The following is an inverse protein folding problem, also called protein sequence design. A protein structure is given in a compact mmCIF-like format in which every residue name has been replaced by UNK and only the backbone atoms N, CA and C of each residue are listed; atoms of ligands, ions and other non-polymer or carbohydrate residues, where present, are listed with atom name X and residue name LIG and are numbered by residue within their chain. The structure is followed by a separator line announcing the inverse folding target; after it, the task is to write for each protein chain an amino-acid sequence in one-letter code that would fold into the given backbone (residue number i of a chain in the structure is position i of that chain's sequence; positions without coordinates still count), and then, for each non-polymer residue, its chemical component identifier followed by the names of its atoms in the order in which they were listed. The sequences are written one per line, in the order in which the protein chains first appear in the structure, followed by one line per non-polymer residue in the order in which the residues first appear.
data_IF_643144521650
#
_entry.id   IF_643144521650
#
_cell.length_a   1.000
_cell.length_b   1.000
_cell.length_c   1.000
_cell.angle_alpha   90.00
_cell.angle_beta   90.00
_cell.angle_gamma   90.00
#
_symmetry.space_group_name_H-M   'P 1'
#
loop_
_entity.id
_entity.type
_entity.pdbx_description
1 polymer ?
#
# COMPACT_ATOMS: atom_id res chain seq x y z
N UNK A 1 -2.55 -1.12 9.47
CA UNK A 1 -2.96 -1.76 10.56
C UNK A 1 -1.32 -1.75 10.91
N UNK A 2 -0.68 -2.65 11.33
CA UNK A 2 0.36 -3.26 11.65
C UNK A 2 1.41 -1.88 11.61
N UNK A 3 1.73 -0.82 10.48
CA UNK A 3 2.13 0.39 10.24
C UNK A 3 1.17 1.59 10.52
N UNK A 4 0.09 1.28 11.60
CA UNK A 4 -0.75 2.10 12.03
C UNK A 4 -2.08 3.22 11.13
N UNK A 5 -2.09 2.30 10.08
CA UNK A 5 -3.45 2.53 8.74
C UNK A 5 -4.85 1.59 10.03
N UNK A 6 -5.56 2.43 10.37
CA UNK A 6 -6.83 2.14 10.81
C UNK A 6 -7.96 1.75 10.01
N UNK A 7 -7.66 1.96 8.60
CA UNK A 7 -8.52 1.42 7.38
C UNK A 7 -7.81 0.50 6.42
N UNK A 8 -8.34 -0.18 5.61
CA UNK A 8 -7.62 -1.18 4.45
C UNK A 8 -9.08 -0.91 3.64
N UNK A 9 -8.63 -0.16 2.38
CA UNK A 9 -9.61 -0.14 1.16
C UNK A 9 -8.76 -0.53 -0.09
N UNK A 10 -9.76 -0.96 -1.03
CA UNK A 10 -9.05 -1.32 -2.17
C UNK A 10 -9.81 -0.40 -3.44
N UNK A 11 -9.06 -0.16 -4.16
CA UNK A 11 -9.14 0.58 -5.64
C UNK A 11 -9.18 -1.10 -6.28
N UNK A 12 -10.54 -1.72 -6.92
CA UNK A 12 -11.93 -0.68 -6.61
C UNK A 12 -12.64 -1.86 -6.12
N UNK A 13 -13.94 -1.95 -6.00
CA UNK A 13 -15.27 -2.34 -5.55
C UNK A 13 -15.57 -3.50 -6.99
N UNK A 14 -15.77 -2.62 -8.14
CA UNK A 14 -16.48 -3.84 -9.56
C UNK A 14 -15.49 -3.11 -10.35
N UNK A 15 -15.19 -4.34 -10.87
CA UNK A 15 -13.90 -4.40 -12.40
C UNK A 15 -14.96 -3.22 -13.36
N UNK A 16 -13.74 -1.90 -13.91
CA UNK A 16 -14.48 -1.25 -14.60
C UNK A 16 -14.70 -2.17 -16.09
N UNK A 17 -15.41 -1.84 -16.97
CA UNK A 17 -16.64 -2.53 -18.11
C UNK A 17 -14.81 -1.98 -19.39
N UNK A 18 -14.58 -0.88 -19.82
CA UNK A 18 -14.12 -0.27 -20.51
C UNK A 18 -12.66 0.78 -20.17
N UNK A 19 -12.33 1.09 -20.99
CA UNK A 19 -10.94 2.17 -20.79
C UNK A 19 -9.82 1.33 -20.45
N UNK A 20 -8.43 2.24 -19.95
CA UNK A 20 -7.36 1.51 -19.29
C UNK A 20 -7.25 0.62 -18.17
N UNK A 21 -8.26 0.69 -17.36
CA UNK A 21 -8.33 0.14 -16.09
C UNK A 21 -9.24 -1.03 -15.99
N UNK A 22 -9.75 -1.72 -17.14
CA UNK A 22 -10.46 -2.79 -17.46
C UNK A 22 -9.88 -4.06 -17.01
N UNK A 23 -8.28 -4.11 -17.11
CA UNK A 23 -7.95 -5.31 -16.65
C UNK A 23 -7.21 -5.39 -14.99
N UNK A 24 -7.24 -3.89 -14.41
CA UNK A 24 -7.31 -3.72 -12.90
C UNK A 24 -7.96 -4.83 -12.00
N UNK A 25 -8.00 -5.67 -11.49
CA UNK A 25 -8.80 -6.72 -10.60
C UNK A 25 -9.12 -5.61 -9.67
N UNK A 26 -10.54 -6.31 -9.34
CA UNK A 26 -11.49 -5.90 -8.38
C UNK A 26 -12.01 -6.46 -7.16
N UNK A 27 -12.67 -6.35 -5.89
CA UNK A 27 -13.69 -7.47 -5.36
C UNK A 27 -14.57 -8.11 -6.05
N UNK A 28 -15.48 -7.41 -7.29
CA UNK A 28 -16.32 -7.89 -7.90
C UNK A 28 -15.68 -7.86 -9.41
N UNK A 29 -15.15 -9.27 -9.77
CA UNK A 29 -14.95 -9.38 -11.08
C UNK A 29 -15.61 -9.03 -12.12
N UNK A 30 -15.10 -9.10 -13.51
CA UNK A 30 -16.19 -8.93 -14.77
C UNK A 30 -17.33 -10.12 -14.73
N UNK A 31 -16.89 -11.62 -14.09
CA UNK A 31 -17.59 -12.42 -14.04
C UNK A 31 -18.89 -12.06 -12.73
N UNK A 32 -18.97 -11.48 -12.44
CA UNK A 32 -20.19 -10.69 -11.42
C UNK A 32 -20.08 -11.95 -10.10
N UNK A 33 -19.47 -12.44 -10.25
CA UNK A 33 -19.47 -14.21 -9.47
C UNK A 33 -18.74 -13.69 -8.09
N UNK A 34 -19.64 -14.12 -7.00
CA UNK A 34 -18.83 -14.40 -5.57
C UNK A 34 -18.16 -15.45 -5.07
N UNK A 35 -17.90 -16.33 -6.19
CA UNK A 35 -17.35 -17.53 -5.77
C UNK A 35 -15.52 -17.88 -6.08
N UNK A 36 -15.04 -16.79 -6.35
CA UNK A 36 -14.09 -16.83 -7.46
C UNK A 36 -13.00 -16.21 -6.06
N UNK A 37 -11.78 -16.98 -6.08
CA UNK A 37 -11.09 -16.66 -5.25
C UNK A 37 -10.66 -15.00 -4.51
N UNK A 38 -10.62 -13.95 -4.83
CA UNK A 38 -10.63 -13.11 -4.59
C UNK A 38 -11.22 -12.36 -3.79
N UNK A 39 -12.57 -13.02 -3.99
CA UNK A 39 -14.18 -11.82 -3.02
C UNK A 39 -14.02 -13.09 -2.06
N UNK A 40 -13.65 -14.41 -2.33
CA UNK A 40 -13.51 -15.27 -1.06
C UNK A 40 -12.43 -14.72 0.08
N UNK A 41 -11.31 -14.40 -0.43
CA UNK A 41 -10.15 -14.26 0.26
C UNK A 41 -10.71 -12.73 0.93
N UNK A 42 -11.31 -12.00 0.28
CA UNK A 42 -12.01 -10.63 0.76
C UNK A 42 -13.04 -10.76 2.15
N UNK A 43 -13.84 -11.36 1.81
CA UNK A 43 -15.01 -12.09 2.82
C UNK A 43 -14.34 -12.50 3.87
N UNK A 44 -13.70 -13.27 3.87
CA UNK A 44 -12.52 -13.75 4.99
C UNK A 44 -11.70 -12.50 5.58
N UNK A 45 -11.03 -12.00 5.07
CA UNK A 45 -10.43 -10.66 5.38
C UNK A 45 -11.19 -9.93 5.89
N UNK A 46 -12.63 -9.68 5.68
CA UNK A 46 -13.53 -8.25 6.26
C UNK A 46 -14.29 -9.34 7.64
N UNK A 47 -14.13 -10.50 7.57
CA UNK A 47 -14.22 -11.24 9.05
C UNK A 47 -13.25 -11.19 10.04
N UNK A 48 -12.07 -11.42 9.31
CA UNK A 48 -10.88 -11.11 10.24
C UNK A 48 -10.57 -9.91 10.71
N UNK A 49 -11.36 -8.69 9.92
CA UNK A 49 -10.92 -7.24 10.33
C UNK A 49 -12.33 -6.94 11.51
N UNK A 50 -13.43 -7.11 11.15
CA UNK A 50 -14.60 -7.36 12.34
C UNK A 50 -14.41 -7.48 13.67
N UNK A 51 -13.45 -8.78 13.84
CA UNK A 51 -13.21 -9.91 14.90
C UNK A 51 -11.51 -8.76 15.80
N UNK A 52 -11.41 -8.14 15.12
CA UNK A 52 -10.23 -7.08 15.44
C UNK A 52 -9.94 -6.03 15.95
N UNK A 53 -11.35 -5.47 15.60
CA UNK A 53 -11.85 -3.84 15.83
C UNK A 53 -11.47 -3.27 16.95
N UNK A 54 -11.68 -3.94 18.03
CA UNK A 54 -11.57 -3.47 19.60
C UNK A 54 -10.33 -3.16 19.82
N UNK A 55 -9.39 -3.99 19.27
CA UNK A 55 -7.92 -4.01 19.70
C UNK A 55 -6.89 -2.85 18.91
N UNK A 56 -7.43 -2.87 17.91
CA UNK A 56 -6.19 -2.35 16.74
C UNK A 56 -6.51 -0.85 16.24
N UNK A 57 -7.56 -0.39 16.80
CA UNK A 57 -8.03 1.26 16.17
C UNK A 57 -7.74 1.95 17.09
N UNK A 58 -6.83 3.14 16.63
CA UNK A 58 -6.64 4.62 17.38
C UNK A 58 -5.19 3.51 18.55
N UNK A 59 -4.62 2.49 17.94
CA UNK A 59 -3.40 1.99 18.39
C UNK A 59 -2.27 2.84 18.08
N UNK A 60 -0.87 2.63 18.98
CA UNK A 60 0.38 3.62 18.40
C UNK A 60 1.48 2.57 18.55
N UNK A 61 2.40 3.49 18.18
CA UNK A 61 3.72 2.49 17.79
C UNK A 61 4.89 3.33 18.51
N UNK A 62 5.62 2.70 19.10
CA UNK A 62 6.27 2.93 20.08
C UNK A 62 7.81 2.88 19.42
N UNK A 63 8.35 3.43 18.57
CA UNK A 63 9.67 3.30 17.78
C UNK A 63 11.06 4.19 18.00
N UNK A 64 12.12 2.98 18.61
CA UNK A 64 13.03 3.46 19.43
C UNK A 64 14.42 4.02 18.63
N UNK A 65 13.53 3.62 16.57
CA UNK A 65 15.06 4.08 15.76
C UNK A 65 14.06 4.53 14.73
N UNK A 66 14.63 5.59 13.98
CA UNK A 66 14.39 6.80 12.92
C UNK A 66 15.25 6.02 12.06
N UNK A 67 14.74 6.90 10.64
CA UNK A 67 14.95 6.86 9.60
C UNK A 67 14.68 8.65 9.04
N UNK A 68 15.26 9.18 8.50
CA UNK A 68 15.00 10.73 7.50
C UNK A 68 15.24 10.71 6.50
N UNK A 69 13.82 11.06 5.88
CA UNK A 69 13.62 10.56 4.86
C UNK A 69 13.44 12.08 4.19
N UNK A 70 13.44 13.14 3.15
CA UNK A 70 13.55 14.63 2.84
C UNK A 70 13.59 14.81 1.42
N UNK A 71 12.23 15.67 1.20
CA UNK A 71 11.55 15.50 -0.24
C UNK A 71 12.28 16.45 -1.20
N UNK A 72 12.89 17.68 -0.12
CA UNK A 72 13.85 18.87 -1.02
C UNK A 72 15.46 18.33 -0.92
N UNK A 73 15.60 16.96 -0.85
CA UNK A 73 16.98 16.54 -0.90
C UNK A 73 16.65 15.24 -1.81
N UNK A 74 15.72 14.70 -1.76
CA UNK A 74 15.53 13.72 -2.99
C UNK A 74 15.17 14.50 -4.00
N UNK A 75 14.89 15.78 -4.70
CA UNK A 75 14.23 16.55 -5.65
C UNK A 75 15.81 16.89 -5.84
N UNK A 76 16.67 17.68 -5.10
CA UNK A 76 18.03 18.17 -5.19
C UNK A 76 18.92 17.30 -6.23
N UNK A 77 19.10 15.98 -5.74
CA UNK A 77 19.82 14.43 -5.97
C UNK A 77 19.15 14.39 -7.56
N UNK A 78 17.51 14.13 -7.66
CA UNK A 78 16.90 13.45 -8.87
C UNK A 78 17.38 14.64 -10.09
N UNK A 79 17.40 15.66 -9.76
CA UNK A 79 17.31 17.45 -10.60
C UNK A 79 18.68 17.66 -10.75
N UNK A 80 19.85 17.12 -10.29
CA UNK A 80 20.93 17.84 -10.38
C UNK A 80 21.61 17.17 -11.29
N UNK A 81 22.72 17.86 -12.61
CA UNK A 81 23.18 17.08 -13.31
C UNK A 81 25.09 17.00 -12.41
N UNK A 82 24.70 15.61 -11.86
CA UNK A 82 24.85 15.27 -10.82
C UNK A 82 26.94 14.67 -10.97
N UNK A 83 27.85 13.77 -10.50
CA UNK A 83 28.88 13.23 -10.84
C UNK A 83 28.92 12.46 -10.83
N UNK A 84 27.81 11.49 -10.36
CA UNK A 84 27.53 10.21 -10.46
C UNK A 84 26.44 10.02 -10.45
N UNK A 85 25.81 8.36 -11.34
CA UNK A 85 24.72 7.75 -11.55
C UNK A 85 24.17 6.48 -11.00
N UNK A 86 25.80 6.51 -10.40
CA UNK A 86 25.36 4.86 -9.44
C UNK A 86 24.48 4.76 -8.04
N UNK A 87 24.12 6.13 -7.47
CA UNK A 87 23.55 5.82 -6.61
C UNK A 87 21.42 6.79 -7.08
N UNK A 88 20.91 5.56 -6.31
CA UNK A 88 19.24 6.44 -6.19
C UNK A 88 19.05 6.81 -4.79
N UNK A 89 18.52 7.55 -4.61
CA UNK A 89 18.03 8.15 -3.12
C UNK A 89 16.98 7.45 -2.35
N UNK A 90 16.23 7.08 -3.38
CA UNK A 90 14.85 5.92 -2.67
C UNK A 90 15.63 4.44 -2.41
N UNK A 91 16.23 4.04 -3.48
CA UNK A 91 16.89 2.61 -3.13
C UNK A 91 17.99 2.91 -1.82
N UNK A 92 18.68 3.98 -2.12
CA UNK A 92 19.71 3.86 -0.59
C UNK A 92 19.33 3.94 0.59
N UNK A 93 17.84 4.69 0.54
CA UNK A 93 17.06 4.95 2.10
C UNK A 93 16.40 3.27 2.21
N UNK A 94 15.68 2.85 0.97
CA UNK A 94 14.94 1.44 1.22
C UNK A 94 16.03 0.17 1.68
N UNK A 95 17.39 0.92 1.86
CA UNK A 95 17.89 -0.29 1.84
C UNK A 95 18.42 -0.19 3.59
N UNK A 96 18.29 1.02 4.11
CA UNK A 96 18.30 0.72 5.48
C UNK A 96 16.81 0.38 6.17
N UNK A 97 15.82 0.60 5.18
CA UNK A 97 14.42 0.41 5.99
C UNK A 97 13.85 -1.06 5.99
N UNK A 98 14.51 -2.14 4.79
CA UNK A 98 14.62 -3.35 5.01
C UNK A 98 15.33 -4.09 5.83
#
# INVERSE_FOLDING_TARGET
MAHGADTVQFFQLKQAIGGSEKFHSAVIAHSQRTDTRVFKELVDLGYKLKRADSTILGSTINAKVGIVFDWSNFWSYEYVDGISQDMDYVDSILDYYR
#
